data_IF_524332388489
#
_entry.id   IF_524332388489
#
_cell.length_a   1.000
_cell.length_b   1.000
_cell.length_c   1.000
_cell.angle_alpha   90.00
_cell.angle_beta   90.00
_cell.angle_gamma   90.00
#
_symmetry.space_group_name_H-M   'P 1'
#
loop_
_entity.id
_entity.type
_entity.pdbx_description
1 polymer ?
#
# COMPACT_ATOMS: atom_id res chain seq x y z
N UNK A 1 11.30 20.05 -0.11
CA UNK A 1 10.43 19.42 -1.50
C UNK A 1 10.98 19.34 -2.89
N UNK A 2 12.70 19.06 -3.07
CA UNK A 2 13.40 18.34 -3.76
C UNK A 2 13.28 17.21 -3.75
N UNK A 3 12.78 16.18 -3.65
CA UNK A 3 12.38 14.92 -3.61
C UNK A 3 11.25 14.57 -5.12
N UNK A 4 10.55 15.43 -5.31
CA UNK A 4 9.76 15.05 -6.73
C UNK A 4 10.20 14.89 -7.93
N UNK A 5 11.77 15.95 -8.36
CA UNK A 5 11.88 15.84 -9.42
C UNK A 5 12.79 14.17 -9.70
N UNK A 6 13.65 14.00 -8.81
CA UNK A 6 14.83 12.77 -8.47
C UNK A 6 13.66 11.38 -8.55
N UNK A 7 12.50 11.50 -7.97
CA UNK A 7 11.60 10.12 -8.38
C UNK A 7 11.14 10.24 -9.38
N UNK A 8 10.74 11.32 -10.28
CA UNK A 8 10.09 11.33 -11.64
C UNK A 8 11.84 10.76 -12.49
N UNK A 9 12.28 11.35 -12.49
CA UNK A 9 13.94 10.38 -13.33
C UNK A 9 14.11 9.09 -13.30
N UNK A 10 14.15 8.86 -11.63
CA UNK A 10 14.23 7.18 -11.44
C UNK A 10 12.88 6.48 -11.59
N UNK A 11 12.04 7.19 -12.25
CA UNK A 11 10.87 6.19 -12.39
C UNK A 11 10.93 6.12 -13.94
N UNK A 12 11.32 7.64 -15.17
CA UNK A 12 11.18 7.20 -16.22
C UNK A 12 12.45 6.65 -16.60
N UNK A 13 13.82 6.17 -16.03
CA UNK A 13 15.03 4.81 -15.89
C UNK A 13 14.34 4.00 -16.18
N UNK A 14 13.61 3.40 -14.95
CA UNK A 14 13.02 2.00 -14.88
C UNK A 14 11.95 1.87 -15.34
N UNK A 15 11.47 2.79 -16.06
CA UNK A 15 10.63 2.11 -17.59
C UNK A 15 11.44 1.98 -18.79
N UNK A 16 12.59 3.12 -18.85
CA UNK A 16 13.64 2.95 -19.91
C UNK A 16 14.62 1.38 -20.04
N UNK A 17 14.60 0.52 -18.52
CA UNK A 17 15.61 -0.34 -18.26
C UNK A 17 14.54 -1.53 -18.56
N UNK A 18 13.35 -1.47 -17.80
CA UNK A 18 12.32 -2.76 -18.46
C UNK A 18 12.04 -2.57 -19.84
N UNK A 19 11.56 -1.85 -20.97
CA UNK A 19 11.67 -1.73 -22.10
C UNK A 19 12.98 -2.39 -22.95
N UNK A 20 14.34 -1.98 -22.38
CA UNK A 20 15.17 -2.70 -22.58
C UNK A 20 15.41 -3.94 -22.47
N UNK A 21 15.53 -4.21 -21.36
CA UNK A 21 15.13 -5.57 -20.71
C UNK A 21 13.92 -7.11 -21.58
N UNK A 22 12.68 -6.02 -21.86
CA UNK A 22 11.61 -6.94 -22.82
C UNK A 22 11.78 -6.64 -23.98
N UNK A 23 12.62 -6.08 -24.54
CA UNK A 23 13.25 -5.67 -25.95
C UNK A 23 13.97 -7.09 -26.43
N UNK A 24 14.42 -7.53 -25.40
CA UNK A 24 15.72 -8.99 -25.49
C UNK A 24 14.91 -10.24 -25.12
N UNK A 25 13.63 -9.77 -24.43
CA UNK A 25 12.76 -11.17 -23.70
C UNK A 25 11.40 -11.07 -24.02
N UNK A 26 10.35 -11.91 -24.41
CA UNK A 26 9.10 -11.81 -24.34
C UNK A 26 8.31 -12.01 -23.50
N UNK A 27 8.71 -12.60 -22.67
CA UNK A 27 7.73 -13.02 -21.24
C UNK A 27 9.09 -13.42 -20.20
N UNK A 28 8.32 -12.58 -19.09
CA UNK A 28 8.84 -12.98 -17.31
C UNK A 28 8.18 -13.69 -16.67
N UNK A 29 8.53 -14.72 -16.13
CA UNK A 29 7.75 -16.23 -15.95
C UNK A 29 6.27 -15.56 -16.34
N UNK A 30 6.03 -15.61 -17.27
CA UNK A 30 4.66 -15.37 -18.20
C UNK A 30 4.11 -13.99 -18.11
N UNK A 31 4.35 -13.11 -17.67
CA UNK A 31 4.23 -11.36 -17.53
C UNK A 31 4.82 -10.74 -18.99
N UNK A 32 4.17 -10.43 -19.76
CA UNK A 32 4.20 -9.30 -21.00
C UNK A 32 4.77 -8.36 -20.14
N UNK A 33 5.21 -7.41 -21.13
CA UNK A 33 5.85 -5.90 -20.98
C UNK A 33 4.43 -5.34 -20.51
N UNK A 34 3.60 -5.60 -20.78
CA UNK A 34 1.73 -4.94 -20.68
C UNK A 34 1.69 -4.86 -18.94
N UNK A 35 2.19 -6.23 -18.72
CA UNK A 35 1.66 -6.89 -17.51
C UNK A 35 2.15 -5.84 -16.23
N UNK A 36 3.83 -6.12 -16.72
CA UNK A 36 4.88 -5.37 -15.62
C UNK A 36 4.44 -3.81 -15.43
N UNK A 37 4.08 -3.12 -17.02
CA UNK A 37 3.80 -2.11 -16.92
C UNK A 37 2.78 -1.60 -16.01
N UNK A 38 1.80 -2.39 -16.18
CA UNK A 38 0.51 -1.84 -15.14
C UNK A 38 0.48 -2.15 -13.87
N UNK A 39 1.23 -2.82 -13.48
CA UNK A 39 1.97 -3.48 -11.81
C UNK A 39 2.90 -2.05 -11.55
N UNK A 40 3.56 -2.03 -12.35
CA UNK A 40 4.39 -0.89 -12.18
C UNK A 40 3.67 0.55 -11.75
N UNK A 41 2.59 1.04 -12.89
CA UNK A 41 1.60 2.26 -12.24
C UNK A 41 0.90 1.58 -10.97
N UNK A 42 0.50 0.36 -10.82
CA UNK A 42 -0.25 0.52 -9.41
C UNK A 42 0.35 0.42 -8.38
N UNK A 43 1.58 0.21 -8.33
CA UNK A 43 2.88 -0.01 -7.66
C UNK A 43 3.01 1.79 -6.99
N UNK A 44 2.85 2.60 -8.12
CA UNK A 44 3.45 4.31 -8.12
C UNK A 44 1.98 4.80 -7.48
N UNK A 45 0.89 4.66 -7.75
CA UNK A 45 -0.19 5.13 -7.29
C UNK A 45 -0.40 4.90 -6.21
N UNK A 46 -0.12 3.61 -5.70
CA UNK A 46 -0.46 3.02 -4.24
C UNK A 46 0.18 3.43 -3.24
N UNK A 47 2.14 3.64 -3.67
CA UNK A 47 3.24 4.45 -3.04
C UNK A 47 2.99 5.70 -2.69
N UNK A 48 2.52 6.71 -3.54
CA UNK A 48 2.05 8.11 -3.41
C UNK A 48 0.67 8.19 -2.85
N UNK A 49 -0.31 7.00 -3.06
CA UNK A 49 -1.32 7.36 -1.87
C UNK A 49 -1.06 6.71 -0.34
N UNK A 50 0.13 5.94 -0.21
CA UNK A 50 0.52 5.43 1.14
C UNK A 50 1.47 6.53 2.05
N UNK A 51 2.13 7.15 1.22
CA UNK A 51 3.22 8.69 1.39
C UNK A 51 2.12 9.34 2.04
N UNK A 52 1.37 9.72 1.91
CA UNK A 52 0.46 10.94 2.18
C UNK A 52 -0.48 10.65 3.62
N UNK A 53 -0.33 9.40 4.17
CA UNK A 53 -0.59 8.71 5.03
C UNK A 53 0.39 8.40 6.53
N UNK A 54 1.53 7.56 5.84
CA UNK A 54 2.33 7.72 6.20
C UNK A 54 3.22 8.52 7.65
N UNK A 55 3.48 9.47 6.86
CA UNK A 55 3.81 10.65 8.04
C UNK A 55 3.16 11.00 9.06
N UNK A 56 1.83 11.00 8.74
CA UNK A 56 0.76 11.04 10.02
C UNK A 56 0.79 10.13 10.96
N UNK A 57 0.86 8.97 10.21
CA UNK A 57 0.63 7.68 11.95
C UNK A 57 1.85 7.64 11.71
N UNK A 58 3.44 7.83 11.59
CA UNK A 58 4.56 7.17 11.82
C UNK A 58 4.80 8.52 13.27
N UNK A 59 4.47 9.73 12.54
CA UNK A 59 4.98 11.51 13.99
C UNK A 59 3.94 11.05 14.83
N UNK A 60 3.03 10.29 14.74
CA UNK A 60 1.47 10.07 15.77
C UNK A 60 2.81 9.62 16.90
N UNK A 61 2.62 8.45 16.52
CA UNK A 61 2.87 7.14 17.04
C UNK A 61 4.59 7.10 17.89
N UNK A 62 5.26 8.08 16.90
CA UNK A 62 6.81 8.75 17.41
C UNK A 62 6.41 10.01 18.95
N UNK A 63 4.98 10.57 18.64
CA UNK A 63 5.07 11.69 19.47
C UNK A 63 4.24 11.03 20.55
N UNK A 64 3.37 10.16 20.93
CA UNK A 64 2.77 8.93 21.70
C UNK A 64 3.99 8.30 22.55
N UNK A 65 5.14 7.79 21.49
CA UNK A 65 6.43 6.96 22.22
C UNK A 65 7.51 8.53 23.00
N UNK A 66 7.56 9.31 22.37
CA UNK A 66 8.17 10.66 23.16
C UNK A 66 7.38 11.14 24.70
N UNK A 67 6.37 10.73 24.75
CA UNK A 67 5.67 11.71 25.74
C UNK A 67 5.42 12.92 25.54
N UNK A 68 5.21 13.20 24.06
CA UNK A 68 4.88 14.80 23.87
C UNK A 68 3.37 14.97 23.34
N UNK A 69 2.60 13.69 24.07
CA UNK A 69 1.26 13.85 23.36
C UNK A 69 0.42 14.60 23.88
N UNK A 70 0.59 15.73 25.31
CA UNK A 70 -0.56 16.13 26.06
C UNK A 70 -1.12 17.56 25.34
N UNK A 71 -0.39 18.13 24.12
CA UNK A 71 -0.53 18.85 23.39
C UNK A 71 -1.60 18.93 22.67
N UNK A 72 -1.60 17.39 22.36
CA UNK A 72 -3.13 17.17 21.52
C UNK A 72 -3.92 16.43 21.91
N UNK A 73 -3.99 16.16 22.95
CA UNK A 73 -5.19 15.56 24.20
C UNK A 73 -6.30 16.98 24.52
N UNK A 74 -5.54 18.52 24.74
CA UNK A 74 -5.87 19.39 24.35
C UNK A 74 -6.87 19.88 23.37
N UNK A 75 -6.74 19.63 22.34
CA UNK A 75 -7.36 19.67 20.94
C UNK A 75 -8.78 19.02 21.08
N UNK A 76 -9.78 19.88 20.77
CA UNK A 76 -10.86 19.11 21.01
C UNK A 76 -11.52 18.47 19.37
N UNK A 77 -10.50 17.26 18.91
CA UNK A 77 -10.20 16.73 18.28
C UNK A 77 -9.95 15.58 18.33
N UNK A 78 -10.89 14.34 17.63
CA UNK A 78 -10.92 12.83 18.29
C UNK A 78 -9.74 12.25 17.73
N UNK A 79 -8.49 11.59 18.67
CA UNK A 79 -7.27 11.02 18.46
C UNK A 79 -7.67 10.39 17.00
N UNK A 80 -8.86 9.71 16.67
CA UNK A 80 -8.93 9.07 15.57
C UNK A 80 -8.07 9.38 14.45
N UNK A 81 -8.64 10.95 14.39
CA UNK A 81 -8.41 12.13 13.17
C UNK A 81 -7.02 12.72 13.56
N UNK A 82 -6.24 12.65 14.44
CA UNK A 82 -5.35 13.01 14.67
C UNK A 82 -3.85 12.43 14.13
N UNK A 83 -3.91 10.44 14.80
CA UNK A 83 -3.30 9.89 14.00
C UNK A 83 -3.27 9.99 12.28
N UNK A 84 -4.33 9.51 11.75
CA UNK A 84 -4.52 9.60 10.33
C UNK A 84 -4.27 10.93 9.45
N UNK A 85 -5.01 12.07 10.01
CA UNK A 85 -4.64 13.32 8.77
C UNK A 85 -4.26 14.70 9.88
N UNK A 86 -3.25 14.24 10.75
CA UNK A 86 -2.63 15.83 11.07
C UNK A 86 -1.65 16.19 10.63
N UNK A 87 -0.52 15.26 9.65
CA UNK A 87 0.65 15.21 8.50
C UNK A 87 -0.11 15.14 7.54
N UNK A 88 -0.74 15.03 6.86
CA UNK A 88 -1.59 14.18 5.72
C UNK A 88 -0.84 15.45 4.28
N UNK A 89 -0.56 14.70 3.73
CA UNK A 89 0.03 15.40 2.01
C UNK A 89 -0.46 15.33 0.94
N UNK A 90 -2.00 16.19 0.97
CA UNK A 90 -2.72 16.25 0.02
C UNK A 90 -2.49 16.21 -1.47
N UNK A 91 -1.29 17.00 -1.75
CA UNK A 91 -0.49 16.99 -3.14
C UNK A 91 0.05 15.35 -3.71
N UNK A 92 -0.42 13.81 -2.34
CA UNK A 92 0.31 12.98 -2.86
C UNK A 92 -0.69 12.12 -3.49
N UNK A 93 -1.91 12.21 -2.83
CA UNK A 93 -3.29 11.90 -3.27
C UNK A 93 -3.70 12.24 -4.51
N UNK A 94 -3.10 13.40 -5.03
CA UNK A 94 -3.69 14.12 -6.37
C UNK A 94 -2.96 13.33 -7.38
N UNK A 95 -1.73 13.34 -7.13
CA UNK A 95 -0.64 12.47 -7.66
C UNK A 95 -1.18 10.63 -7.76
N UNK A 96 -1.32 10.42 -6.95
CA UNK A 96 -2.14 8.88 -7.32
C UNK A 96 -3.17 8.61 -7.50
N UNK A 97 -4.21 9.91 -8.07
CA UNK A 97 -5.23 9.54 -8.46
C UNK A 97 -5.20 9.75 -9.92
N UNK A 98 -4.08 10.80 -10.34
CA UNK A 98 -3.74 11.17 -11.60
C UNK A 98 -3.33 9.84 -12.33
N UNK A 99 -2.09 9.36 -11.56
CA UNK A 99 -1.91 7.70 -12.41
C UNK A 99 -3.11 7.01 -12.43
N UNK A 100 -3.45 6.73 -11.05
CA UNK A 100 -4.76 5.69 -11.23
C UNK A 100 -5.54 5.92 -12.65
N UNK A 101 -6.16 7.42 -12.35
CA UNK A 101 -7.01 7.74 -14.03
C UNK A 101 -6.07 6.84 -15.03
N UNK A 102 -4.74 7.41 -15.24
CA UNK A 102 -4.32 6.84 -16.34
C UNK A 102 -3.97 5.73 -16.75
N UNK A 103 -3.83 4.76 -15.24
CA UNK A 103 -4.17 2.50 -15.49
C UNK A 103 -5.63 2.90 -16.25
N UNK A 104 -6.31 3.36 -15.30
CA UNK A 104 -7.61 2.77 -16.01
C UNK A 104 -7.48 3.39 -17.36
N UNK A 105 -7.24 4.61 -18.03
CA UNK A 105 -7.52 4.85 -19.52
C UNK A 105 -6.23 3.78 -20.51
N UNK A 106 -5.23 3.36 -19.93
CA UNK A 106 -4.26 2.48 -20.29
C UNK A 106 -4.78 0.81 -20.17
N UNK A 107 -5.47 0.55 -19.58
CA UNK A 107 -6.42 -1.13 -19.22
C UNK A 107 -7.28 -0.64 -20.24
N UNK A 108 -7.92 0.23 -20.52
CA UNK A 108 -9.31 0.19 -21.33
C UNK A 108 -8.54 0.11 -22.94
N UNK A 109 -7.58 0.90 -22.86
CA UNK A 109 -6.86 1.16 -24.51
C UNK A 109 -6.44 -0.79 -25.02
N UNK A 110 -6.16 -1.19 -23.71
CA UNK A 110 -5.24 -2.72 -24.09
C UNK A 110 -6.74 -3.51 -24.52
N UNK A 111 -7.92 -3.67 -24.08
CA UNK A 111 -8.77 -4.01 -24.07
C UNK A 111 -9.15 -5.23 -22.97
N UNK A 112 -8.29 -4.97 -22.09
CA UNK A 112 -8.39 -5.88 -20.58
C UNK A 112 -9.78 -5.82 -19.89
N UNK A 113 -10.91 -4.68 -20.22
CA UNK A 113 -11.95 -4.65 -19.98
C UNK A 113 -13.14 -5.46 -20.37
N UNK A 114 -13.03 -6.32 -20.87
CA UNK A 114 -14.13 -7.14 -21.53
C UNK A 114 -15.46 -7.26 -21.05
N UNK A 115 -15.82 -6.93 -19.77
CA UNK A 115 -16.91 -6.61 -18.66
C UNK A 115 -17.36 -5.82 -17.68
N UNK A 116 -18.15 -5.19 -17.55
CA UNK A 116 -18.44 -4.68 -16.02
C UNK A 116 -18.07 -4.58 -15.27
N UNK A 117 -18.26 -5.87 -14.78
CA UNK A 117 -17.53 -7.00 -13.72
C UNK A 117 -16.17 -6.60 -13.78
N UNK A 118 -15.16 -6.81 -14.88
CA UNK A 118 -13.87 -6.51 -14.14
C UNK A 118 -13.42 -5.58 -14.23
N UNK A 119 -13.92 -4.24 -14.96
CA UNK A 119 -13.98 -3.10 -14.18
C UNK A 119 -14.15 -2.66 -12.46
N UNK A 120 -15.47 -3.51 -12.11
CA UNK A 120 -15.60 -3.70 -10.71
C UNK A 120 -14.90 -4.28 -9.52
N UNK A 121 -14.16 -5.64 -10.10
CA UNK A 121 -13.44 -6.24 -9.39
C UNK A 121 -11.95 -5.97 -9.36
N UNK A 122 -11.76 -5.26 -10.73
CA UNK A 122 -10.18 -3.94 -10.58
C UNK A 122 -9.93 -3.06 -9.30
N UNK A 123 -11.10 -2.18 -10.05
CA UNK A 123 -11.58 -1.67 -8.93
C UNK A 123 -11.65 -1.84 -7.57
N UNK A 124 -12.51 -2.58 -7.27
CA UNK A 124 -13.04 -3.15 -5.60
C UNK A 124 -11.37 -3.89 -5.30
N UNK A 125 -10.56 -4.69 -5.78
CA UNK A 125 -9.63 -4.91 -5.68
C UNK A 125 -8.27 -3.81 -5.01
N UNK A 126 -8.35 -2.58 -6.01
CA UNK A 126 -7.21 -1.53 -5.59
C UNK A 126 -8.00 -1.25 -4.48
N UNK A 127 -9.51 -0.64 -3.97
CA UNK A 127 -9.37 -0.43 -2.73
C UNK A 127 -9.44 -0.95 -1.72
N UNK A 128 -9.41 -2.53 -1.53
CA UNK A 128 -8.92 -3.72 -0.30
C UNK A 128 -7.61 -3.43 -0.47
N UNK A 129 -6.75 -3.54 -1.27
CA UNK A 129 -5.07 -3.35 -1.18
C UNK A 129 -4.92 -2.07 -0.38
N UNK A 130 -5.64 -1.25 -0.78
CA UNK A 130 -5.03 0.51 0.07
C UNK A 130 -5.32 0.41 1.63
N UNK A 131 -6.11 -0.15 1.49
CA UNK A 131 -6.80 -0.33 2.94
C UNK A 131 -6.02 -1.01 3.44
N UNK A 132 -5.54 -2.29 3.15
CA UNK A 132 -4.92 -3.54 3.91
C UNK A 132 -3.56 -2.74 4.01
N UNK A 133 -3.11 -2.06 3.09
CA UNK A 133 -1.57 -1.53 2.95
C UNK A 133 -1.67 -0.43 4.33
N UNK A 134 -2.90 0.33 4.61
CA UNK A 134 -2.80 1.59 5.30
C UNK A 134 -3.02 0.66 6.99
N UNK A 135 -3.58 -0.43 7.27
CA UNK A 135 -4.29 -1.27 8.23
C UNK A 135 -2.40 -1.89 8.81
N UNK A 136 -2.00 -2.49 7.65
CA UNK A 136 -0.42 -3.13 7.84
C UNK A 136 0.86 -2.11 8.31
N UNK A 137 0.77 -0.76 7.94
CA UNK A 137 1.20 0.14 8.52
C UNK A 137 1.17 0.77 9.80
N UNK A 138 -0.12 0.78 9.88
CA UNK A 138 -0.58 0.99 11.03
C UNK A 138 -0.20 0.24 12.28
N UNK A 139 -0.51 -1.20 12.13
CA UNK A 139 -0.21 -2.46 12.97
C UNK A 139 1.64 -2.49 13.02
N UNK A 140 2.33 -2.08 12.15
CA UNK A 140 3.86 -1.97 12.25
C UNK A 140 4.34 -0.76 12.57
N UNK A 141 3.14 0.45 12.68
CA UNK A 141 3.73 1.52 13.45
C UNK A 141 3.70 1.42 15.05
N UNK A 142 2.35 0.55 15.24
CA UNK A 142 2.46 0.44 16.80
C UNK A 142 3.15 -0.39 17.60
N UNK A 143 4.12 -1.24 16.60
CA UNK A 143 5.33 -2.15 17.49
C UNK A 143 6.55 -1.19 18.03
N UNK A 144 6.29 0.10 17.83
CA UNK A 144 7.38 1.14 18.32
C UNK A 144 7.20 0.76 19.70
N UNK A 145 5.66 1.27 20.20
CA UNK A 145 4.98 1.31 21.34
C UNK A 145 5.64 0.49 22.04
N UNK A 146 5.55 -0.93 21.80
CA UNK A 146 6.14 -1.86 22.68
C UNK A 146 7.53 -1.88 22.50
N UNK A 147 8.29 -1.21 21.49
CA UNK A 147 9.80 -1.21 21.92
C UNK A 147 10.30 -0.37 22.85
N UNK A 148 11.48 -1.24 23.31
CA UNK A 148 12.24 0.10 24.16
C UNK A 148 13.26 0.64 23.23
N UNK A 149 13.32 0.86 21.72
CA UNK A 149 13.87 1.47 21.14
C UNK A 149 13.11 2.41 20.35
N UNK A 150 12.99 3.79 19.66
CA UNK A 150 12.10 4.41 18.35
C UNK A 150 12.99 3.86 17.41
N UNK A 151 11.79 2.94 16.91
CA UNK A 151 12.25 1.96 15.59
C UNK A 151 11.72 3.12 14.30
N UNK A 152 12.66 2.80 13.14
CA UNK A 152 12.70 3.93 12.02
C UNK A 152 12.00 2.63 10.99
N UNK A 153 10.38 2.45 11.33
CA UNK A 153 10.06 1.22 10.65
C UNK A 153 9.39 1.55 9.19
N UNK A 154 9.72 3.19 8.99
CA UNK A 154 9.16 3.55 7.83
C UNK A 154 10.19 2.73 6.65
N UNK A 155 12.19 2.21 7.34
CA UNK A 155 12.61 1.90 6.31
C UNK A 155 12.30 0.55 5.88
N UNK A 156 11.72 -0.02 7.04
CA UNK A 156 11.42 -1.89 7.00
C UNK A 156 10.23 -1.88 5.68
N UNK A 157 9.13 -0.77 6.07
CA UNK A 157 8.35 -1.15 5.05
C UNK A 157 8.88 -0.76 4.08
N UNK A 158 9.40 0.11 3.66
CA UNK A 158 10.23 0.47 2.33
C UNK A 158 10.47 -0.58 1.61
N UNK A 159 11.40 -1.92 2.31
CA UNK A 159 12.17 -2.65 1.99
C UNK A 159 11.30 -3.53 1.43
N UNK A 160 9.93 -4.04 2.54
CA UNK A 160 8.99 -4.50 2.34
C UNK A 160 7.72 -4.50 0.45
N UNK A 161 7.96 -3.16 0.43
CA UNK A 161 7.08 -2.59 -0.69
C UNK A 161 8.03 -2.91 -1.94
N UNK A 162 9.49 -2.72 -1.80
CA UNK A 162 10.65 -3.29 -2.89
C UNK A 162 10.40 -4.39 -3.52
N UNK A 163 9.89 -5.67 -2.77
CA UNK A 163 9.01 -7.14 -3.20
C UNK A 163 8.41 -6.94 -3.91
N UNK A 164 7.51 -6.12 -4.49
CA UNK A 164 6.23 -5.69 -4.56
C UNK A 164 6.42 -6.31 -6.63
N UNK A 165 7.67 -6.11 -7.46
CA UNK A 165 8.42 -5.99 -8.49
C UNK A 165 8.47 -7.78 -9.00
N UNK A 166 8.61 -8.64 -7.71
CA UNK A 166 9.03 -10.08 -8.00
C UNK A 166 7.05 -10.60 -8.55
N UNK A 167 7.85 -11.16 -9.85
CA UNK A 167 6.77 -11.66 -10.97
C UNK A 167 6.14 -12.75 -9.45
N UNK A 168 4.52 -13.20 -8.94
CA UNK A 168 3.93 -13.84 -8.42
C UNK A 168 4.17 -15.43 -8.32
N UNK A 169 4.09 -15.68 -9.99
CA UNK A 169 4.41 -16.89 -10.53
C UNK A 169 5.73 -17.46 -9.80
N UNK A 170 6.81 -16.80 -9.45
CA UNK A 170 8.18 -17.17 -8.98
C UNK A 170 7.79 -18.28 -7.29
N UNK A 171 7.09 -17.70 -6.63
CA UNK A 171 6.42 -18.03 -5.68
C UNK A 171 5.53 -19.78 -5.57
N UNK A 172 5.09 -19.88 -6.50
CA UNK A 172 4.01 -20.81 -6.72
C UNK A 172 3.07 -20.35 -5.43
N UNK A 173 1.33 -21.59 -6.14
CA UNK A 173 0.37 -21.02 -5.47
C UNK A 173 -0.16 -21.02 -3.90
N UNK A 174 0.76 -22.10 -3.32
CA UNK A 174 0.79 -22.11 -1.78
C UNK A 174 1.55 -20.99 -0.74
N UNK A 175 2.35 -20.18 -1.75
CA UNK A 175 3.24 -19.95 -0.67
C UNK A 175 2.56 -18.21 -1.64
N UNK A 176 2.30 -18.02 -2.60
CA UNK A 176 1.33 -17.11 -3.18
C UNK A 176 0.39 -16.56 -2.46
N UNK A 177 -0.30 -17.61 -1.74
CA UNK A 177 -1.60 -17.25 -1.05
C UNK A 177 -1.46 -17.24 0.61
N UNK A 178 0.05 -18.18 1.47
CA UNK A 178 0.53 -17.95 2.50
C UNK A 178 0.96 -16.36 2.55
N UNK A 179 1.30 -15.75 1.75
CA UNK A 179 2.38 -14.22 1.24
C UNK A 179 0.89 -13.59 1.51
N UNK A 180 -0.32 -13.77 0.47
CA UNK A 180 -0.99 -12.90 1.03
C UNK A 180 -2.06 -12.25 2.20
N UNK A 181 -1.85 -13.57 2.67
CA UNK A 181 -2.55 -13.47 4.11
C UNK A 181 -1.53 -12.36 5.42
N UNK A 182 -0.39 -13.62 5.18
CA UNK A 182 0.36 -12.31 6.41
C UNK A 182 1.15 -11.66 5.78
N UNK A 183 1.77 -11.32 4.86
CA UNK A 183 2.12 -10.52 3.94
C UNK A 183 1.81 -9.77 2.31
N UNK A 184 0.49 -9.02 2.96
CA UNK A 184 0.11 -8.55 1.41
C UNK A 184 0.75 -7.53 0.92
N UNK A 185 1.58 -6.82 1.31
CA UNK A 185 1.96 -5.67 1.28
C UNK A 185 3.00 -6.06 -0.18
N UNK A 186 3.47 -7.42 -0.29
CA UNK A 186 4.26 -7.76 -1.23
C UNK A 186 3.56 -8.07 -2.11
N UNK A 187 2.89 -7.83 -2.35
CA UNK A 187 1.84 -8.56 -3.83
C UNK A 187 0.64 -7.54 -4.49
N UNK A 188 1.10 -6.22 -3.98
CA UNK A 188 0.29 -4.83 -3.84
C UNK A 188 0.07 -4.38 -5.11
N UNK A 189 1.25 -4.55 -5.61
CA UNK A 189 1.28 -4.18 -7.23
C UNK A 189 0.65 -5.03 -8.45
N UNK A 190 1.04 -7.01 -7.86
CA UNK A 190 0.94 -7.83 -8.77
C UNK A 190 -1.00 -8.54 -8.93
N UNK A 191 -1.45 -8.05 -7.29
CA UNK A 191 -2.96 -8.90 -7.57
C UNK A 191 -3.53 -8.20 -7.98
N UNK A 192 -3.90 -7.24 -8.65
CA UNK A 192 -5.03 -6.11 -9.23
C UNK A 192 -4.67 -7.11 -11.08
N UNK A 193 -3.28 -7.23 -11.41
CA UNK A 193 -3.00 -7.64 -12.70
C UNK A 193 -3.37 -8.71 -13.05
N UNK A 194 -3.12 -9.79 -11.57
CA UNK A 194 -3.31 -11.30 -11.42
C UNK A 194 -4.78 -11.27 -11.96
N UNK A 195 -5.69 -10.39 -11.01
CA UNK A 195 -7.00 -10.62 -11.15
C UNK A 195 -7.76 -10.13 -12.17
N UNK A 196 -7.23 -8.99 -13.29
CA UNK A 196 -7.83 -8.82 -14.50
C UNK A 196 -7.41 -9.42 -15.58
N UNK A 197 -6.05 -9.55 -15.50
CA UNK A 197 -5.29 -10.40 -17.08
C UNK A 197 -5.22 -11.81 -16.60
N UNK A 198 -5.15 -12.16 -15.84
CA UNK A 198 -5.28 -14.09 -15.50
C UNK A 198 -7.09 -14.41 -14.95
N UNK A 199 -7.33 -13.34 -14.77
CA UNK A 199 -9.09 -13.90 -14.59
C UNK A 199 -8.82 -14.63 -13.29
N UNK A 200 -8.10 -14.63 -12.14
CA UNK A 200 -7.88 -15.15 -10.87
C UNK A 200 -9.04 -14.12 -10.23
N UNK A 201 -10.34 -14.19 -10.16
CA UNK A 201 -11.26 -13.60 -9.64
C UNK A 201 -11.33 -14.31 -7.47
N UNK A 202 -11.02 -15.60 -7.68
CA UNK A 202 -10.77 -16.04 -6.30
C UNK A 202 -10.02 -15.80 -5.66
N UNK A 203 -9.00 -14.86 -6.27
CA UNK A 203 -8.11 -14.06 -5.21
C UNK A 203 -8.61 -13.01 -4.94
N UNK A 204 -10.00 -12.57 -5.14
CA UNK A 204 -10.85 -11.22 -4.48
C UNK A 204 -11.75 -11.92 -3.09
N UNK A 205 -11.60 -13.10 -3.19
CA UNK A 205 -12.16 -13.73 -1.56
C UNK A 205 -10.81 -13.99 -0.22
N UNK A 206 -10.00 -14.22 -1.19
CA UNK A 206 -9.05 -14.38 0.06
C UNK A 206 -7.85 -12.85 0.18
N UNK A 207 -8.27 -11.93 -0.40
CA UNK A 207 -7.77 -10.56 -0.44
C UNK A 207 -9.19 -9.92 0.62
N UNK A 208 -9.96 -10.00 0.79
CA UNK A 208 -11.27 -10.27 1.70
C UNK A 208 -10.96 -10.39 2.55
N UNK A 209 -10.79 -11.65 3.51
CA UNK A 209 -10.21 -12.41 4.13
C UNK A 209 -9.66 -11.90 4.80
N UNK A 210 -7.61 -11.44 3.86
CA UNK A 210 -6.62 -10.66 4.65
C UNK A 210 -6.95 -9.43 4.96
N UNK A 211 -7.97 -8.24 4.34
CA UNK A 211 -8.41 -7.28 4.95
C UNK A 211 -9.32 -7.15 6.17
N UNK A 212 -10.49 -8.56 6.20
CA UNK A 212 -10.85 -8.33 7.84
C UNK A 212 -9.83 -8.81 8.68
N UNK A 213 -9.40 -9.83 8.02
CA UNK A 213 -7.59 -10.11 9.48
C UNK A 213 -7.16 -9.11 10.04
N UNK A 214 -6.74 -8.27 9.04
CA UNK A 214 -5.88 -6.68 9.25
C UNK A 214 -7.18 -5.48 9.90
N UNK A 215 -8.23 -5.60 9.19
CA UNK A 215 -8.61 -4.58 10.21
C UNK A 215 -9.27 -5.03 11.32
N UNK A 216 -9.64 -6.46 12.27
CA UNK A 216 -10.07 -6.86 13.30
C UNK A 216 -8.37 -6.35 14.61
N UNK A 217 -7.11 -6.93 13.27
CA UNK A 217 -6.39 -6.33 14.30
C UNK A 217 -5.74 -5.19 14.79
N UNK A 218 -6.21 -3.90 13.59
CA UNK A 218 -5.82 -2.63 13.69
C UNK A 218 -6.93 -2.34 14.72
N UNK A 219 -8.08 -2.62 14.92
CA UNK A 219 -9.09 -2.57 15.58
C UNK A 219 -8.71 -2.39 16.76
N UNK A 220 -8.23 -3.74 17.05
CA UNK A 220 -7.69 -4.64 18.55
C UNK A 220 -6.42 -3.32 19.37
N UNK A 221 -5.75 -3.08 18.21
CA UNK A 221 -4.55 -2.25 18.52
C UNK A 221 -5.20 -1.27 19.37
N UNK A 222 -5.85 -0.76 18.04
CA UNK A 222 -6.35 0.58 18.43
C UNK A 222 -7.11 1.04 19.65
N UNK A 223 -7.93 0.29 20.00
CA UNK A 223 -8.91 -0.20 21.45
C UNK A 223 -8.02 0.04 22.43
N UNK A 224 -6.71 -0.95 22.77
CA UNK A 224 -5.77 -0.69 23.43
C UNK A 224 -4.71 0.55 23.71
N UNK A 225 -4.84 1.31 22.76
CA UNK A 225 -4.22 2.32 22.76
C UNK A 225 -4.99 3.49 22.99
N UNK A 226 -6.39 3.60 22.76
CA UNK A 226 -6.80 4.57 23.22
C UNK A 226 -7.29 4.51 24.70
N UNK A 227 -7.11 2.53 24.93
CA UNK A 227 -7.45 3.09 27.05
C UNK A 227 -5.99 3.76 27.40
N UNK A 228 -4.80 3.06 26.86
CA UNK A 228 -3.87 3.21 27.01
C UNK A 228 -3.41 4.91 27.70
N UNK A 229 -3.89 5.86 26.23
CA UNK A 229 -3.86 7.32 26.43
C UNK A 229 -5.10 7.69 27.61
N UNK A 230 -6.02 7.45 27.46
CA UNK A 230 -6.94 8.02 28.47
C UNK A 230 -6.70 7.65 29.95
N UNK A 231 -5.76 7.04 30.87
CA UNK A 231 -5.27 6.95 31.56
C UNK A 231 -4.29 7.37 31.85
N UNK A 232 -3.48 8.34 30.91
CA UNK A 232 -2.51 9.10 31.02
C UNK A 232 -2.87 10.39 31.76
N UNK A 233 -3.82 10.98 31.33
CA UNK A 233 -4.46 12.40 31.55
C UNK A 233 -6.01 12.88 30.84
N UNK A 234 -6.55 11.48 31.05
CA UNK A 234 -8.29 11.77 31.08
C UNK A 234 -8.70 11.59 32.11
#
# INVERSE_FOLDING_TARGET
>A
MAYCPLKGITLIFLLLVFKIIFSHIKYLPDWTYEDVFIAFLIYNSTIYFLESIIESISEAFNTIYDGKFDPFLCKPLSIHFLIIFYFFKPTRILLSLFIILFTYTYIFNLGYFESTLDFLCFSFSLVLILMINIFFIFILNSLTLVSERALHLEVVHHFIMELCFIPPKIYGEKLLNLILIFIPVILTSSLPVLILVYNKYSLIYLLILTFLLFFFIAVFIFKNLSKFIKNFGG
#
